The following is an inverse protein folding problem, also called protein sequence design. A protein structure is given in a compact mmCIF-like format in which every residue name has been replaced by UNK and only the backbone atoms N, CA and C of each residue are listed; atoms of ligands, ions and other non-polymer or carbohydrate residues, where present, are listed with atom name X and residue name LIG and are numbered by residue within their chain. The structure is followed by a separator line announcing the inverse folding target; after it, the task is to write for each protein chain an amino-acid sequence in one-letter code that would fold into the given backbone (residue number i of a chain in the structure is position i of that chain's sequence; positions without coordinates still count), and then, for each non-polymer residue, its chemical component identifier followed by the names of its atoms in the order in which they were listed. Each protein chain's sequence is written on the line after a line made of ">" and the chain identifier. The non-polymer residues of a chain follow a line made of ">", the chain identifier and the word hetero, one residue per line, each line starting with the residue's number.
data_IF_284379257655
#
_entry.id   IF_284379257655
#
_cell.length_a   1.000
_cell.length_b   1.000
_cell.length_c   1.000
_cell.angle_alpha   90.00
_cell.angle_beta   90.00
_cell.angle_gamma   90.00
#
_symmetry.space_group_name_H-M   'P 1'
#
loop_
_entity.id
_entity.type
_entity.pdbx_description
1 polymer ?
#
# COMPACT_ATOMS: atom_id res chain seq x y z
N UNK A 1 -43.23 -26.72 -12.03
CA UNK A 1 -41.48 -26.52 -11.96
C UNK A 1 -40.86 -27.51 -11.96
N UNK A 2 -40.42 -27.39 -13.24
CA UNK A 2 -39.58 -28.90 -13.66
C UNK A 2 -38.40 -28.25 -13.19
N UNK A 3 -38.00 -29.30 -11.99
CA UNK A 3 -36.18 -29.41 -11.49
C UNK A 3 -35.59 -29.76 -12.01
N UNK A 4 -34.23 -29.09 -12.70
CA UNK A 4 -33.17 -29.16 -13.31
C UNK A 4 -32.45 -30.10 -12.42
N UNK A 5 -32.00 -31.27 -14.26
CA UNK A 5 -31.38 -32.37 -13.10
C UNK A 5 -29.67 -31.56 -13.31
N UNK A 6 -28.71 -32.24 -12.30
CA UNK A 6 -27.35 -32.11 -12.47
C UNK A 6 -26.70 -31.65 -14.05
N UNK A 7 -27.52 -32.84 -14.47
CA UNK A 7 -26.47 -33.13 -15.92
C UNK A 7 -26.80 -31.60 -17.12
N UNK A 8 -28.14 -31.25 -16.70
CA UNK A 8 -28.52 -30.12 -17.24
C UNK A 8 -27.67 -28.70 -16.76
N UNK A 9 -27.43 -28.74 -15.71
CA UNK A 9 -26.71 -27.18 -14.73
C UNK A 9 -24.82 -27.69 -15.42
N UNK A 10 -24.83 -28.96 -15.73
CA UNK A 10 -23.45 -29.19 -15.80
C UNK A 10 -23.22 -28.63 -17.69
N UNK A 11 -24.25 -29.31 -18.38
CA UNK A 11 -24.27 -28.90 -19.52
C UNK A 11 -24.13 -27.49 -19.57
N UNK A 12 -25.12 -26.43 -19.19
CA UNK A 12 -24.91 -25.07 -19.46
C UNK A 12 -23.61 -24.11 -18.86
N UNK A 13 -23.02 -25.19 -18.13
CA UNK A 13 -21.45 -24.23 -17.56
C UNK A 13 -20.18 -24.90 -18.77
N UNK A 14 -20.60 -25.61 -19.53
CA UNK A 14 -19.88 -25.63 -20.73
C UNK A 14 -20.20 -25.08 -21.92
N UNK A 15 -21.73 -24.59 -21.72
CA UNK A 15 -21.71 -23.95 -23.04
C UNK A 15 -21.29 -22.86 -23.01
N UNK A 16 -21.19 -21.86 -21.58
CA UNK A 16 -20.11 -20.62 -21.02
C UNK A 16 -18.86 -20.66 -21.18
N UNK A 17 -18.34 -22.08 -20.54
CA UNK A 17 -16.76 -22.20 -21.11
C UNK A 17 -16.27 -21.87 -22.39
N UNK A 18 -17.03 -22.76 -23.25
CA UNK A 18 -17.23 -22.86 -25.04
C UNK A 18 -16.71 -21.18 -25.62
N UNK A 19 -17.86 -20.34 -24.80
CA UNK A 19 -17.87 -19.26 -25.29
C UNK A 19 -17.02 -18.20 -25.34
N UNK A 20 -15.84 -18.71 -24.14
CA UNK A 20 -15.35 -18.07 -23.42
C UNK A 20 -13.79 -18.74 -24.14
N UNK A 21 -13.75 -19.97 -24.94
CA UNK A 21 -12.71 -20.29 -25.61
C UNK A 21 -12.61 -20.34 -27.01
N UNK A 22 -13.82 -19.97 -27.27
CA UNK A 22 -13.72 -19.69 -28.95
C UNK A 22 -13.59 -18.17 -29.09
N UNK A 23 -13.74 -17.10 -28.37
CA UNK A 23 -13.06 -15.57 -28.18
C UNK A 23 -11.26 -15.86 -28.06
N UNK A 24 -10.34 -16.82 -27.66
CA UNK A 24 -9.55 -17.21 -27.38
C UNK A 24 -8.83 -17.54 -28.81
N UNK A 25 -9.52 -18.10 -30.05
CA UNK A 25 -9.00 -19.25 -31.25
C UNK A 25 -9.15 -17.94 -32.26
N UNK A 26 -9.61 -16.60 -32.43
CA UNK A 26 -9.18 -15.79 -33.16
C UNK A 26 -10.20 -15.82 -34.71
N UNK A 27 -11.23 -16.35 -34.25
CA UNK A 27 -12.30 -16.15 -35.38
C UNK A 27 -12.66 -15.03 -35.69
N UNK A 28 -12.98 -14.08 -35.44
CA UNK A 28 -13.01 -12.67 -35.71
C UNK A 28 -12.38 -11.39 -36.10
N UNK A 29 -12.02 -11.54 -37.14
CA UNK A 29 -10.82 -10.19 -37.94
C UNK A 29 -11.56 -8.45 -36.73
N UNK A 30 -11.58 -8.90 -35.49
CA UNK A 30 -11.25 -7.69 -35.17
C UNK A 30 -10.58 -7.76 -33.78
N UNK A 31 -9.24 -6.44 -34.35
CA UNK A 31 -8.05 -6.01 -33.05
C UNK A 31 -8.64 -7.12 -32.05
N UNK A 32 -7.22 -7.65 -31.65
CA UNK A 32 -6.81 -8.48 -30.76
C UNK A 32 -6.44 -7.60 -29.55
N UNK A 33 -7.45 -6.70 -28.98
CA UNK A 33 -7.15 -6.09 -27.52
C UNK A 33 -6.19 -7.03 -26.70
N UNK A 34 -5.36 -7.56 -26.54
CA UNK A 34 -4.76 -8.04 -25.22
C UNK A 34 -5.30 -7.85 -24.31
N UNK A 35 -5.89 -9.09 -23.57
CA UNK A 35 -7.10 -8.74 -22.39
C UNK A 35 -5.99 -8.77 -21.66
N UNK A 36 -5.50 -7.48 -20.77
CA UNK A 36 -4.43 -7.17 -19.66
C UNK A 36 -4.66 -8.54 -18.96
N UNK A 37 -3.92 -9.72 -18.59
CA UNK A 37 -4.48 -10.42 -17.36
C UNK A 37 -4.19 -9.13 -16.45
N UNK A 38 -5.66 -9.55 -15.48
CA UNK A 38 -5.58 -8.37 -13.92
C UNK A 38 -4.25 -8.61 -13.15
N UNK A 39 -3.58 -7.01 -13.03
CA UNK A 39 -2.60 -7.52 -12.50
C UNK A 39 -3.03 -7.26 -10.81
N UNK A 40 -2.39 -7.98 -10.05
CA UNK A 40 -2.79 -8.19 -8.92
C UNK A 40 -2.32 -6.99 -7.98
N UNK A 41 -3.09 -5.85 -8.20
CA UNK A 41 -2.52 -4.09 -7.23
C UNK A 41 -2.27 -4.26 -6.07
N UNK A 42 -1.45 -3.70 -5.70
CA UNK A 42 -1.62 -3.27 -3.85
C UNK A 42 -0.69 -1.97 -3.81
N UNK A 43 -0.36 -1.28 -2.01
CA UNK A 43 0.10 -0.20 -2.15
C UNK A 43 0.47 -0.60 -0.71
N UNK A 44 1.52 -0.51 -0.49
CA UNK A 44 2.82 -0.02 0.33
C UNK A 44 2.93 1.32 1.30
N UNK A 45 2.19 2.31 2.21
CA UNK A 45 2.59 3.00 2.56
C UNK A 45 3.93 2.68 3.27
N UNK A 46 4.42 3.68 3.39
CA UNK A 46 5.79 3.69 4.27
C UNK A 46 5.72 5.18 4.92
N UNK A 47 5.08 4.93 6.40
CA UNK A 47 4.80 6.34 7.27
C UNK A 47 6.49 6.26 8.23
N UNK A 48 6.48 7.19 7.80
CA UNK A 48 7.82 7.84 8.48
C UNK A 48 7.42 9.07 9.66
N UNK A 49 7.01 8.50 10.92
CA UNK A 49 6.29 9.10 11.85
C UNK A 49 7.57 10.33 12.13
N UNK A 50 6.86 11.78 12.54
CA UNK A 50 7.64 12.42 12.90
C UNK A 50 8.61 13.84 11.47
N UNK A 51 8.00 13.13 10.14
CA UNK A 51 7.82 13.79 9.56
C UNK A 51 9.16 13.50 8.05
N UNK A 52 9.07 13.74 6.84
CA UNK A 52 9.83 13.45 5.40
C UNK A 52 10.31 14.06 4.97
N UNK A 53 11.63 14.28 5.35
CA UNK A 53 12.59 15.55 5.02
C UNK A 53 12.47 15.91 3.61
N UNK A 54 11.98 17.10 2.79
CA UNK A 54 12.21 17.50 1.79
C UNK A 54 13.45 17.30 0.53
N UNK A 55 14.53 17.19 1.47
CA UNK A 55 15.94 17.17 0.38
C UNK A 55 16.11 15.91 -0.43
N UNK A 56 15.15 14.95 0.07
CA UNK A 56 14.91 13.74 -0.40
C UNK A 56 14.46 13.62 -1.95
N UNK A 57 13.49 14.45 -2.09
CA UNK A 57 13.14 14.56 -3.59
C UNK A 57 12.97 15.44 -4.05
N UNK A 58 13.87 16.51 -3.47
CA UNK A 58 13.99 18.65 -3.97
C UNK A 58 14.99 18.30 -3.76
N UNK A 59 16.15 17.44 -3.92
CA UNK A 59 17.92 17.87 -3.16
C UNK A 59 18.33 18.95 -3.87
N UNK A 60 18.10 19.66 -5.24
CA UNK A 60 18.44 20.84 -5.95
C UNK A 60 17.83 22.25 -4.81
N UNK A 61 16.85 22.21 -4.64
CA UNK A 61 16.20 22.85 -3.95
C UNK A 61 17.33 23.09 -2.18
N UNK A 62 17.67 22.36 -2.40
CA UNK A 62 18.87 22.53 -0.70
C UNK A 62 20.47 23.00 -0.97
N UNK A 63 20.96 22.66 -2.21
CA UNK A 63 22.28 22.93 -2.84
C UNK A 63 22.88 24.02 -2.71
N UNK A 64 21.70 25.12 -2.34
CA UNK A 64 22.46 26.57 -2.98
C UNK A 64 23.57 27.19 -1.71
N UNK A 65 23.17 26.78 -0.52
CA UNK A 65 23.00 27.27 0.35
C UNK A 65 24.38 26.55 1.24
N UNK A 66 24.90 25.74 0.72
CA UNK A 66 26.68 25.48 1.25
C UNK A 66 26.46 24.61 3.00
N UNK A 67 25.41 24.74 3.14
CA UNK A 67 25.09 24.35 4.98
C UNK A 67 24.70 23.20 4.72
N UNK A 68 23.50 23.10 3.66
CA UNK A 68 22.75 21.81 4.12
C UNK A 68 23.07 20.44 3.68
N UNK A 69 24.65 20.16 3.37
CA UNK A 69 24.89 19.18 3.32
C UNK A 69 24.46 18.31 1.76
N UNK A 70 23.87 19.18 0.75
CA UNK A 70 23.87 18.66 -0.23
C UNK A 70 24.97 19.70 -0.93
N UNK A 71 25.74 18.69 -1.51
CA UNK A 71 26.67 19.17 -2.53
C UNK A 71 25.88 18.77 -3.78
N UNK A 72 27.00 19.38 -5.18
CA UNK A 72 26.38 19.08 -6.37
C UNK A 72 26.82 17.20 -7.00
N UNK A 73 28.05 16.89 -6.24
CA UNK A 73 27.71 15.25 -6.13
C UNK A 73 26.96 14.16 -5.10
N UNK A 74 25.78 14.87 -4.93
CA UNK A 74 25.06 14.03 -3.97
C UNK A 74 23.71 14.60 -4.47
N UNK A 75 23.50 15.07 -5.60
CA UNK A 75 22.12 14.92 -6.66
C UNK A 75 22.01 14.01 -7.68
N UNK A 76 21.27 13.30 -7.57
CA UNK A 76 20.91 12.79 -8.94
C UNK A 76 19.78 12.87 -9.81
N UNK A 77 19.94 13.88 -10.99
CA UNK A 77 18.52 14.26 -11.49
C UNK A 77 17.74 12.59 -12.18
N UNK A 78 16.97 12.45 -12.26
CA UNK A 78 16.09 11.57 -12.65
C UNK A 78 15.27 11.87 -13.51
N UNK A 79 15.22 13.28 -14.32
CA UNK A 79 14.24 13.67 -15.55
C UNK A 79 13.15 14.33 -15.24
N UNK A 80 12.40 15.15 -15.51
CA UNK A 80 11.34 15.96 -15.26
C UNK A 80 11.20 16.96 -14.08
N UNK A 81 11.94 17.36 -13.72
CA UNK A 81 12.27 18.01 -12.65
C UNK A 81 12.57 17.19 -11.23
N UNK A 82 12.55 16.21 -11.24
CA UNK A 82 12.78 15.04 -9.51
C UNK A 82 13.84 14.80 -10.04
N UNK A 83 14.87 16.15 -9.21
CA UNK A 83 16.24 15.84 -8.44
C UNK A 83 15.96 14.92 -7.28
N UNK A 84 16.94 13.99 -6.85
CA UNK A 84 16.86 13.03 -5.59
C UNK A 84 17.95 13.30 -4.99
N UNK A 85 18.48 13.17 -3.60
CA UNK A 85 19.49 12.94 -2.98
C UNK A 85 20.29 11.36 -3.16
N UNK A 86 21.09 11.85 -3.83
CA UNK A 86 21.91 10.56 -4.30
C UNK A 86 22.16 9.32 -3.67
N UNK A 87 22.39 9.72 -2.13
CA UNK A 87 22.86 8.39 -1.23
C UNK A 87 21.90 8.24 -1.09
N UNK A 88 20.78 8.94 -0.70
CA UNK A 88 19.36 8.18 -0.76
C UNK A 88 18.83 7.38 -1.46
N UNK A 89 17.66 7.89 -1.82
CA UNK A 89 16.43 7.99 -2.87
C UNK A 89 17.23 6.97 -4.04
N UNK A 90 18.44 8.24 -4.75
CA UNK A 90 19.24 8.02 -5.86
C UNK A 90 20.23 6.60 -5.44
N UNK A 91 20.39 6.28 -4.47
CA UNK A 91 20.89 4.45 -4.49
C UNK A 91 19.97 3.44 -4.08
N UNK A 92 18.51 3.77 -4.70
CA UNK A 92 17.52 2.45 -5.10
C UNK A 92 17.89 1.48 -6.49
N UNK A 93 17.14 0.68 -6.69
CA UNK A 93 17.63 -0.28 -7.99
C UNK A 93 16.96 0.82 -9.10
N UNK A 94 17.57 0.13 -10.08
CA UNK A 94 17.17 0.48 -11.61
C UNK A 94 15.24 1.50 -11.86
N UNK A 95 14.73 0.18 -11.53
CA UNK A 95 13.34 0.06 -11.80
C UNK A 95 13.10 1.27 -10.41
N UNK A 96 13.20 1.48 -9.53
CA UNK A 96 12.93 2.70 -8.96
C UNK A 96 13.28 4.01 -9.53
N UNK A 97 14.41 3.77 -9.60
CA UNK A 97 14.57 5.07 -10.66
C UNK A 97 13.98 5.97 -11.85
N UNK A 98 13.41 4.48 -12.72
CA UNK A 98 12.94 5.20 -13.64
C UNK A 98 11.71 5.25 -13.71
N UNK A 99 11.42 4.24 -12.41
CA UNK A 99 9.27 4.54 -12.35
C UNK A 99 9.10 5.14 -10.56
N UNK A 100 9.72 6.40 -10.46
CA UNK A 100 9.66 7.12 -9.21
C UNK A 100 8.64 8.64 -9.87
N UNK A 101 8.24 9.21 -9.11
CA UNK A 101 7.48 10.42 -8.71
C UNK A 101 7.74 10.92 -7.12
N UNK A 102 7.68 12.51 -7.62
CA UNK A 102 7.90 13.06 -5.84
C UNK A 102 6.35 14.13 -5.75
N UNK A 103 5.25 14.20 -4.95
CA UNK A 103 4.34 14.20 -5.13
C UNK A 103 4.43 15.74 -3.56
N UNK A 104 4.22 17.04 -4.05
CA UNK A 104 3.97 17.94 -3.11
C UNK A 104 2.05 17.95 -2.31
N UNK A 105 1.91 18.17 -1.35
CA UNK A 105 0.98 17.91 -0.14
C UNK A 105 0.77 19.28 0.59
N UNK A 106 -0.22 19.83 0.28
CA UNK A 106 -0.13 21.13 1.08
C UNK A 106 -1.44 20.59 2.12
N UNK A 107 -1.43 21.16 3.60
CA UNK A 107 -2.50 20.57 4.49
C UNK A 107 -2.32 21.50 5.44
N UNK A 108 -1.25 22.66 5.80
CA UNK A 108 -1.78 24.02 6.58
C UNK A 108 -1.12 23.44 7.73
N UNK A 109 -0.85 22.34 8.37
CA UNK A 109 -0.61 22.14 9.56
C UNK A 109 0.61 22.18 10.06
N UNK A 110 1.34 22.45 11.39
CA UNK A 110 2.49 22.12 12.04
C UNK A 110 2.44 21.48 13.23
N UNK A 111 1.79 20.68 13.49
CA UNK A 111 1.01 19.70 14.91
C UNK A 111 0.78 18.27 14.02
N UNK A 112 2.11 17.86 14.91
CA UNK A 112 1.79 16.32 14.27
C UNK A 112 0.47 15.42 14.17
N UNK A 113 -0.08 15.50 15.28
CA UNK A 113 -1.64 14.35 15.20
C UNK A 113 -2.56 15.00 13.90
N UNK A 114 -2.69 16.63 14.13
CA UNK A 114 -3.44 16.96 12.92
C UNK A 114 -2.72 16.76 11.65
N UNK A 115 -1.77 17.08 11.62
CA UNK A 115 -1.28 16.84 9.83
C UNK A 115 -1.14 15.34 10.40
N UNK A 116 -1.22 13.95 11.07
CA UNK A 116 -1.71 12.73 10.70
C UNK A 116 -2.43 12.32 10.57
N UNK A 117 -3.58 12.96 11.36
CA UNK A 117 -5.00 12.71 10.66
C UNK A 117 -5.08 12.91 9.21
N UNK A 118 -4.65 14.19 8.59
CA UNK A 118 -5.01 14.98 7.87
C UNK A 118 -4.54 14.41 6.30
N UNK A 119 -3.48 13.30 6.79
CA UNK A 119 -2.88 12.73 5.58
C UNK A 119 -3.77 10.92 5.29
N UNK A 120 -4.19 10.70 6.99
CA UNK A 120 -4.86 9.55 6.42
C UNK A 120 -6.29 9.99 6.16
N UNK A 121 -6.87 11.26 6.03
CA UNK A 121 -8.40 10.92 6.16
C UNK A 121 -8.67 11.81 4.76
N UNK A 122 -9.97 11.13 4.05
CA UNK A 122 -10.12 11.34 3.19
C UNK A 122 -11.65 11.69 3.33
N UNK A 123 -12.89 12.21 3.74
CA UNK A 123 -14.05 12.94 4.06
C UNK A 123 -14.11 12.43 5.45
N UNK A 124 -15.27 11.56 5.93
CA UNK A 124 -15.00 10.74 6.80
C UNK A 124 -14.62 9.49 7.29
N UNK A 125 -13.68 8.83 6.20
CA UNK A 125 -12.71 7.96 6.22
C UNK A 125 -11.52 7.64 6.33
N UNK A 126 -11.08 6.99 6.67
CA UNK A 126 -9.79 6.57 6.86
C UNK A 126 -9.17 6.16 5.31
N UNK A 127 -8.28 6.83 4.84
CA UNK A 127 -8.06 7.01 3.02
C UNK A 127 -7.71 5.93 2.56
N UNK A 128 -6.30 4.80 3.27
CA UNK A 128 -5.65 3.45 3.31
C UNK A 128 -6.63 2.40 3.26
N UNK A 129 -7.50 2.50 4.28
CA UNK A 129 -8.90 1.91 4.31
C UNK A 129 -10.04 1.87 3.13
N UNK A 130 -10.11 3.21 2.79
CA UNK A 130 -11.35 3.24 1.74
C UNK A 130 -10.21 2.83 0.45
N UNK A 131 -9.33 3.02 0.06
CA UNK A 131 -8.38 2.54 -1.19
C UNK A 131 -8.75 1.15 -1.08
N UNK A 132 -8.25 0.39 0.10
CA UNK A 132 -8.73 -1.29 0.09
C UNK A 132 -9.97 -1.88 -0.09
N UNK A 133 -10.84 -1.13 0.54
CA UNK A 133 -12.27 -1.23 -0.35
C UNK A 133 -12.25 -1.30 -1.45
N UNK A 134 -12.20 0.15 -1.77
CA UNK A 134 -12.07 0.15 -3.36
C UNK A 134 -11.66 -0.97 -4.29
N UNK A 135 -10.55 -1.10 -4.07
CA UNK A 135 -10.03 -2.35 -4.97
C UNK A 135 -10.39 -3.42 -4.63
N UNK A 136 -11.49 -3.87 -3.64
CA UNK A 136 -12.15 -5.03 -3.80
C UNK A 136 -10.92 -6.25 -3.65
N UNK A 137 -11.45 -6.91 -4.58
CA UNK A 137 -10.68 -8.84 -4.71
C UNK A 137 -11.24 -9.73 -3.91
N UNK A 138 -10.49 -10.57 -3.47
CA UNK A 138 -11.36 -11.80 -3.08
C UNK A 138 -10.11 -12.42 -1.52
N UNK A 139 -9.62 -11.53 -1.68
CA UNK A 139 -8.35 -11.41 0.21
C UNK A 139 -9.04 -11.29 1.43
N UNK A 140 -8.51 -12.00 2.70
CA UNK A 140 -9.58 -11.91 3.64
C UNK A 140 -9.55 -10.57 4.19
N UNK A 141 -7.83 -10.50 3.83
CA UNK A 141 -7.20 -9.26 5.01
C UNK A 141 -6.90 -8.16 3.62
N UNK A 142 -7.75 -7.11 3.39
CA UNK A 142 -7.74 -6.55 2.60
C UNK A 142 -6.61 -4.94 2.91
N UNK A 143 -6.50 -4.89 4.06
CA UNK A 143 -5.88 -3.48 4.43
C UNK A 143 -5.33 -3.72 5.95
N UNK A 144 -3.78 -4.27 6.31
CA UNK A 144 -3.05 -4.32 7.30
C UNK A 144 -2.39 -3.10 7.69
N UNK A 145 -2.11 -3.16 9.15
CA UNK A 145 -1.03 -2.19 9.46
C UNK A 145 -0.20 -3.43 10.47
N UNK A 146 1.03 -2.94 9.89
CA UNK A 146 2.42 -3.88 10.14
C UNK A 146 2.73 -3.11 11.76
N UNK A 147 3.19 -4.11 12.43
CA UNK A 147 3.60 -3.44 13.66
C UNK A 147 2.60 -2.84 14.98
N UNK A 148 3.19 -2.85 15.88
CA UNK A 148 2.31 -2.18 17.02
C UNK A 148 1.91 -0.74 16.73
N UNK A 149 2.51 -0.03 15.98
CA UNK A 149 2.25 1.59 15.81
C UNK A 149 1.12 1.53 15.46
N UNK A 150 0.09 2.46 15.85
CA UNK A 150 -1.21 3.26 15.11
C UNK A 150 -1.26 3.80 13.88
N UNK A 151 -2.12 3.65 13.25
CA UNK A 151 -2.82 4.11 11.57
C UNK A 151 -3.36 5.45 12.19
N UNK A 152 -2.96 6.65 11.71
CA UNK A 152 -3.41 8.05 11.86
C UNK A 152 -5.13 8.07 11.13
N UNK A 153 -5.78 8.96 11.42
CA UNK A 153 -6.61 8.96 10.31
C UNK A 153 -8.20 8.36 11.15
N UNK A 154 -8.74 8.26 12.27
CA UNK A 154 -9.96 8.57 13.04
C UNK A 154 -10.50 6.89 12.94
N UNK A 155 -10.65 6.37 12.02
CA UNK A 155 -12.12 5.20 11.49
C UNK A 155 -10.73 4.38 11.12
N UNK A 156 -11.09 2.82 11.40
CA UNK A 156 -10.68 1.55 11.58
C UNK A 156 -11.63 0.81 10.83
N UNK A 157 -12.50 1.26 10.10
CA UNK A 157 -13.06 0.21 9.06
C UNK A 157 -14.17 1.22 7.98
N UNK A 158 -13.99 0.82 6.89
CA UNK A 158 -14.62 0.95 5.83
C UNK A 158 -15.55 0.36 4.85
N UNK A 159 -16.68 0.32 4.33
CA UNK A 159 -17.19 -0.37 3.31
C UNK A 159 -17.14 -2.20 3.57
N UNK A 160 -17.11 -2.38 5.14
CA UNK A 160 -16.63 -3.95 5.49
C UNK A 160 -15.43 -4.20 5.42
N UNK A 161 -14.39 -3.32 4.81
CA UNK A 161 -12.99 -3.73 5.44
C UNK A 161 -12.46 -2.77 6.55
N UNK A 162 -12.07 -3.94 7.47
CA UNK A 162 -11.23 -3.41 8.78
C UNK A 162 -9.79 -3.30 8.33
N UNK A 163 -9.16 -2.19 9.12
CA UNK A 163 -7.41 -2.72 9.31
C UNK A 163 -7.16 -3.13 10.16
N UNK A 164 -6.23 -4.51 10.22
CA UNK A 164 -6.10 -5.61 10.71
C UNK A 164 -4.31 -5.51 11.16
N UNK A 165 -4.05 -5.35 12.19
CA UNK A 165 -3.21 -5.32 13.07
C UNK A 165 -2.17 -6.64 13.34
N UNK A 166 -0.88 -6.81 12.25
CA UNK A 166 -0.11 -8.05 11.95
C UNK A 166 1.19 -7.61 12.94
N UNK A 167 1.32 -8.46 14.27
CA UNK A 167 2.20 -8.27 15.11
C UNK A 167 2.94 -9.03 15.05
N UNK A 168 2.62 -10.47 14.42
CA UNK A 168 3.66 -11.75 14.11
C UNK A 168 2.94 -12.33 13.23
N UNK A 169 4.11 -12.76 12.41
CA UNK A 169 3.88 -12.77 11.18
C UNK A 169 3.08 -14.24 10.68
N UNK A 170 4.43 -15.39 11.87
CA UNK A 170 4.04 -16.96 11.93
C UNK A 170 2.83 -17.13 12.41
N UNK A 171 1.98 -16.61 13.61
CA UNK A 171 0.98 -17.20 14.18
C UNK A 171 -0.18 -15.98 13.08
N UNK A 172 0.07 -15.26 12.14
CA UNK A 172 -0.87 -14.94 10.94
C UNK A 172 -0.80 -15.84 10.04
N UNK A 173 0.18 -16.23 9.01
CA UNK A 173 0.20 -17.42 8.73
C UNK A 173 -0.31 -18.58 9.25
N UNK A 174 -0.30 -18.98 9.88
CA UNK A 174 -0.91 -20.46 10.34
C UNK A 174 -2.31 -20.01 10.94
N UNK A 175 -3.40 -18.75 11.32
CA UNK A 175 -4.32 -18.29 10.86
C UNK A 175 -5.11 -17.83 9.63
N UNK A 176 -4.13 -17.91 8.68
CA UNK A 176 -4.60 -17.98 7.57
C UNK A 176 -4.93 -19.15 6.43
N UNK A 177 -3.60 -19.88 6.53
CA UNK A 177 -3.57 -21.01 6.30
C UNK A 177 -4.46 -22.49 6.88
N UNK A 178 -5.11 -22.11 7.67
CA UNK A 178 -5.85 -23.28 8.86
C UNK A 178 -4.86 -24.06 9.41
N UNK A 179 -5.20 -24.01 10.76
CA UNK A 179 -4.44 -25.02 11.62
C UNK A 179 -4.65 -26.31 11.03
N UNK A 180 -3.82 -27.28 10.90
CA UNK A 180 -3.97 -28.54 11.17
C UNK A 180 -3.52 -28.82 12.62
N UNK A 181 -4.56 -28.48 13.32
CA UNK A 181 -4.61 -28.93 15.27
C UNK A 181 -5.29 -29.90 15.65
N UNK A 182 -4.29 -30.98 15.71
CA UNK A 182 -5.50 -32.34 15.92
C UNK A 182 -6.12 -32.17 17.23
N UNK A 183 -6.66 -30.85 17.72
CA UNK A 183 -7.34 -30.50 18.89
C UNK A 183 -8.42 -29.53 18.47
N UNK A 184 -8.44 -29.57 17.32
CA UNK A 184 -9.24 -28.61 16.79
C UNK A 184 -10.29 -29.78 15.99
N UNK A 185 -11.64 -29.65 16.14
CA UNK A 185 -12.81 -30.53 15.26
C UNK A 185 -12.67 -30.42 13.63
N UNK A 186 -12.13 -31.41 13.19
CA UNK A 186 -12.37 -32.05 11.61
C UNK A 186 -12.59 -31.12 11.15
N UNK A 187 -12.33 -30.82 9.95
CA UNK A 187 -12.25 -29.45 8.91
C UNK A 187 -13.66 -29.53 8.74
N UNK A 188 -14.58 -30.87 8.53
CA UNK A 188 -15.90 -30.11 7.83
C UNK A 188 -16.85 -29.90 9.51
N UNK A 189 -16.63 -30.20 10.48
CA UNK A 189 -17.11 -29.66 11.88
C UNK A 189 -17.13 -28.39 11.81
N UNK A 190 -15.38 -27.86 11.61
CA UNK A 190 -15.83 -26.52 11.13
C UNK A 190 -16.11 -25.85 10.33
N UNK A 191 -16.43 -26.20 9.16
CA UNK A 191 -17.24 -25.41 7.82
C UNK A 191 -18.76 -25.54 8.69
N UNK A 192 -19.23 -26.69 8.87
CA UNK A 192 -20.19 -26.80 9.42
C UNK A 192 -20.82 -25.38 10.53
N UNK A 193 -19.92 -25.74 11.39
CA UNK A 193 -19.84 -24.76 13.03
C UNK A 193 -20.28 -23.28 12.01
N UNK A 194 -19.02 -22.77 11.19
CA UNK A 194 -18.77 -21.75 10.64
C UNK A 194 -19.80 -21.38 9.56
N UNK A 195 -20.43 -22.31 8.68
CA UNK A 195 -21.46 -22.29 7.58
C UNK A 195 -23.21 -21.76 8.68
N UNK A 196 -23.13 -22.32 10.23
CA UNK A 196 -24.43 -22.24 11.04
C UNK A 196 -23.89 -20.99 11.35
N UNK A 197 -23.10 -20.57 12.11
CA UNK A 197 -22.57 -19.04 12.39
C UNK A 197 -22.76 -18.02 11.10
N UNK A 198 -22.45 -17.96 10.02
CA UNK A 198 -22.74 -17.48 9.19
C UNK A 198 -24.13 -16.73 8.75
N UNK A 199 -24.68 -17.80 8.89
CA UNK A 199 -26.69 -18.14 8.74
C UNK A 199 -26.91 -17.41 9.50
N UNK A 200 -27.02 -17.60 10.79
CA UNK A 200 -27.26 -16.81 12.03
C UNK A 200 -26.81 -15.49 11.98
N UNK A 201 -25.78 -15.01 11.62
CA UNK A 201 -25.22 -13.56 11.17
C UNK A 201 -26.29 -13.17 10.05
N UNK A 202 -26.27 -13.59 9.23
CA UNK A 202 -26.86 -13.23 8.17
C UNK A 202 -28.61 -12.78 8.14
N UNK A 203 -29.29 -13.65 9.25
CA UNK A 203 -30.67 -13.61 9.64
C UNK A 203 -30.29 -12.01 10.58
N UNK A 204 -29.73 -11.84 11.85
CA UNK A 204 -29.33 -10.94 12.53
C UNK A 204 -29.02 -9.74 11.90
N UNK A 205 -28.09 -9.48 10.65
CA UNK A 205 -27.63 -8.13 9.50
C UNK A 205 -29.25 -8.37 9.18
N UNK A 206 -29.68 -8.89 8.33
CA UNK A 206 -30.70 -8.26 7.69
C UNK A 206 -31.78 -7.68 8.47
N UNK A 207 -31.95 -8.00 9.83
CA UNK A 207 -32.89 -6.86 10.42
C UNK A 207 -32.27 -5.74 11.42
N UNK A 208 -30.79 -5.51 11.17
CA UNK A 208 -30.14 -4.27 12.08
C UNK A 208 -29.42 -2.80 11.13
N UNK A 209 -29.74 -1.68 12.14
CA UNK A 209 -29.22 -0.87 11.61
C UNK A 209 -27.90 -0.86 10.44
N UNK A 210 -28.08 0.11 9.94
CA UNK A 210 -26.20 -0.21 8.76
C UNK A 210 -24.97 -0.08 9.54
N UNK A 211 -25.09 0.17 10.79
CA UNK A 211 -23.35 0.17 11.28
C UNK A 211 -23.34 -1.48 11.46
N UNK A 212 -24.50 -2.04 12.28
CA UNK A 212 -24.16 -3.26 12.47
C UNK A 212 -24.23 -4.75 11.06
N UNK A 213 -24.99 -3.70 10.45
CA UNK A 213 -24.77 -4.50 8.56
C UNK A 213 -23.34 -4.69 7.89
N UNK A 214 -22.64 -3.49 8.38
CA UNK A 214 -21.00 -3.05 7.81
C UNK A 214 -20.52 -4.71 8.80
N UNK A 215 -20.29 -4.53 10.03
CA UNK A 215 -20.01 -5.63 11.06
C UNK A 215 -20.48 -6.80 10.67
N UNK A 216 -21.56 -6.98 10.46
CA UNK A 216 -22.30 -8.33 9.75
C UNK A 216 -21.37 -8.96 8.05
N UNK A 217 -20.93 -8.30 7.51
CA UNK A 217 -20.38 -8.64 5.88
C UNK A 217 -19.23 -8.51 6.24
N UNK A 218 -18.30 -7.42 6.96
CA UNK A 218 -17.06 -7.89 7.39
C UNK A 218 -16.72 -9.08 7.85
N UNK A 219 -17.85 -9.64 9.17
CA UNK A 219 -17.55 -10.88 9.68
C UNK A 219 -17.96 -12.43 8.74
N UNK A 220 -18.32 -12.00 7.85
CA UNK A 220 -19.10 -12.71 6.85
C UNK A 220 -17.80 -13.38 5.80
N UNK A 221 -17.27 -11.92 5.08
CA UNK A 221 -16.10 -11.95 4.55
C UNK A 221 -14.82 -12.42 5.14
N UNK A 222 -14.72 -12.11 6.27
CA UNK A 222 -13.61 -12.69 7.58
C UNK A 222 -13.47 -14.50 7.41
N UNK A 223 -14.72 -14.78 7.63
CA UNK A 223 -15.50 -16.42 7.43
C UNK A 223 -14.76 -17.24 6.28
N UNK A 224 -15.90 -16.28 5.10
CA UNK A 224 -15.37 -17.21 3.69
C UNK A 224 -14.14 -17.00 3.31
N UNK A 225 -12.87 -16.28 4.08
CA UNK A 225 -11.82 -16.67 4.07
C UNK A 225 -11.07 -16.96 5.03
N UNK A 226 -11.25 -17.92 6.09
CA UNK A 226 -11.02 -18.82 6.84
C UNK A 226 -10.69 -19.87 5.59
N UNK A 227 -12.18 -19.90 5.37
CA UNK A 227 -12.55 -21.58 3.93
C UNK A 227 -11.55 -21.71 3.07
N UNK A 228 -10.69 -20.14 2.46
CA UNK A 228 -9.86 -20.27 1.55
C UNK A 228 -8.25 -20.99 1.71
N UNK A 229 -7.68 -22.03 1.35
CA UNK A 229 -6.69 -22.59 1.98
C UNK A 229 -5.60 -21.18 1.61
N UNK A 230 -4.59 -20.87 2.37
CA UNK A 230 -3.31 -19.96 2.41
C UNK A 230 -2.38 -21.07 1.29
N UNK A 231 -1.92 -20.51 0.14
CA UNK A 231 -0.91 -20.63 -0.03
C UNK A 231 0.63 -20.71 0.50
N UNK A 232 1.15 -22.39 0.83
CA UNK A 232 2.28 -22.46 1.79
C UNK A 232 3.32 -21.31 1.25
N UNK A 233 3.65 -20.43 2.24
CA UNK A 233 4.42 -19.37 2.68
C UNK A 233 6.21 -20.08 2.62
N UNK A 234 7.05 -19.87 1.79
CA UNK A 234 8.37 -20.10 2.11
C UNK A 234 9.08 -19.11 3.36
N UNK A 235 8.88 -19.48 4.52
CA UNK A 235 9.15 -18.48 5.47
C UNK A 235 10.84 -18.00 5.26
N UNK A 236 11.48 -19.34 5.25
CA UNK A 236 12.89 -19.11 5.59
C UNK A 236 13.61 -18.32 4.50
N UNK A 237 13.36 -18.38 3.01
CA UNK A 237 13.47 -17.87 1.94
C UNK A 237 12.90 -16.79 1.75
N UNK A 238 11.91 -16.22 2.52
CA UNK A 238 11.58 -14.32 3.01
C UNK A 238 13.14 -14.01 4.32
N UNK A 239 13.50 -14.81 5.04
CA UNK A 239 14.14 -14.44 5.99
C UNK A 239 15.11 -14.55 5.16
N UNK A 240 15.98 -14.85 4.55
CA UNK A 240 17.32 -14.85 4.25
C UNK A 240 17.40 -14.01 2.61
N UNK A 241 16.11 -13.89 1.94
CA UNK A 241 15.82 -12.42 1.33
C UNK A 241 16.38 -11.01 1.91
N UNK A 242 15.48 -10.61 3.22
CA UNK A 242 15.24 -9.73 3.84
C UNK A 242 16.68 -9.49 5.11
N UNK A 243 17.30 -10.63 5.38
CA UNK A 243 18.39 -10.65 6.38
C UNK A 243 18.06 -10.92 7.63
N UNK A 244 16.93 -11.20 8.03
CA UNK A 244 16.36 -11.75 9.58
C UNK A 244 16.46 -13.22 9.44
N UNK A 245 16.15 -13.58 11.02
CA UNK A 245 16.57 -14.94 11.18
C UNK A 245 15.51 -15.97 11.31
N UNK A 246 15.29 -16.76 10.74
CA UNK A 246 13.94 -17.22 10.34
C UNK A 246 13.32 -17.77 12.04
N UNK A 247 13.65 -17.44 12.99
CA UNK A 247 12.67 -17.66 14.29
C UNK A 247 12.30 -16.53 14.50
N UNK A 248 12.31 -15.15 13.78
CA UNK A 248 12.03 -13.75 14.58
C UNK A 248 10.69 -13.81 13.46
N UNK A 249 9.65 -13.91 14.20
CA UNK A 249 7.99 -13.50 13.39
C UNK A 249 7.58 -12.38 14.19
N UNK A 250 8.31 -11.80 15.53
CA UNK A 250 7.80 -10.55 15.73
C UNK A 250 7.85 -9.59 14.46
N UNK A 251 6.72 -8.75 14.54
CA UNK A 251 6.75 -7.95 13.43
C UNK A 251 7.50 -6.54 13.77
N UNK A 252 8.60 -6.07 14.62
CA UNK A 252 9.14 -5.00 15.71
C UNK A 252 9.89 -3.81 14.72
N UNK A 253 10.52 -4.78 13.87
CA UNK A 253 11.17 -3.96 13.13
C UNK A 253 10.56 -3.46 11.41
N UNK A 254 11.46 -2.60 11.06
CA UNK A 254 10.99 -2.04 9.70
C UNK A 254 10.93 -3.15 8.75
N UNK A 255 12.43 -3.69 8.78
CA UNK A 255 12.71 -4.77 7.81
C UNK A 255 11.72 -5.76 7.90
N UNK A 256 11.39 -6.34 9.55
CA UNK A 256 9.81 -6.84 9.46
C UNK A 256 8.27 -6.62 8.75
N UNK A 257 8.54 -5.53 9.16
CA UNK A 257 7.03 -5.29 8.63
C UNK A 257 7.20 -5.00 6.86
N UNK A 258 8.60 -4.92 6.21
CA UNK A 258 8.45 -4.67 4.69
C UNK A 258 8.24 -6.02 4.58
N UNK A 259 8.43 -7.45 4.93
CA UNK A 259 8.92 -8.48 4.54
C UNK A 259 7.30 -8.70 5.47
N UNK A 260 6.81 -8.67 5.79
CA UNK A 260 5.34 -8.86 6.50
C UNK A 260 4.46 -8.34 5.09
N UNK A 261 4.31 -7.03 4.45
CA UNK A 261 3.76 -6.53 3.55
C UNK A 261 3.56 -7.55 2.19
N UNK A 262 4.77 -8.19 1.59
CA UNK A 262 5.25 -9.29 0.96
C UNK A 262 4.00 -10.36 1.18
N UNK A 263 4.53 -10.57 2.37
CA UNK A 263 3.66 -11.94 2.73
C UNK A 263 2.33 -11.74 2.54
N UNK A 264 1.60 -10.30 3.03
CA UNK A 264 0.45 -10.23 3.46
C UNK A 264 -0.41 -9.78 1.64
N UNK A 265 0.27 -8.92 0.93
CA UNK A 265 0.35 -9.08 -0.69
C UNK A 265 -0.31 -10.54 -1.35
N UNK A 266 0.88 -11.60 -0.79
CA UNK A 266 0.44 -12.59 -1.41
C UNK A 266 -0.63 -13.20 -0.50
N UNK A 267 -1.04 -12.91 0.24
CA UNK A 267 -2.28 -13.34 0.70
C UNK A 267 -3.64 -12.83 0.67
N UNK A 268 -3.34 -11.96 -0.40
CA UNK A 268 -4.24 -10.79 -0.63
C UNK A 268 -4.87 -9.99 -0.44
N UNK A 269 -3.86 -8.94 0.50
CA UNK A 269 -4.12 -7.47 0.79
C UNK A 269 -4.18 -7.04 -0.08
N UNK A 270 -4.36 -5.88 0.21
CA UNK A 270 -4.60 -4.16 -1.34
C UNK A 270 -3.74 -3.59 -0.58
N UNK A 271 -3.55 -3.22 0.89
CA UNK A 271 -2.97 -1.80 1.28
C UNK A 271 -2.13 -2.74 2.24
N UNK A 272 -0.98 -2.10 2.57
CA UNK A 272 -0.59 -2.38 4.13
C UNK A 272 0.47 -1.20 4.15
N UNK A 273 0.39 -0.63 5.97
CA UNK A 273 0.94 0.56 5.94
C UNK A 273 2.05 -0.31 7.00
N UNK A 274 3.09 0.29 6.88
CA UNK A 274 4.21 0.09 7.53
C UNK A 274 5.02 1.17 8.43
N UNK A 275 4.88 1.51 9.34
CA UNK A 275 5.25 3.02 10.66
C UNK A 275 6.77 2.62 10.68
N UNK A 276 7.51 3.53 10.81
CA UNK A 276 8.86 4.03 11.07
C UNK A 276 8.80 5.11 11.92
N UNK A 277 9.25 4.86 13.70
CA UNK A 277 9.13 6.39 14.45
C UNK A 277 10.19 6.52 14.48
N UNK A 278 10.36 7.88 15.22
CA UNK A 278 11.95 8.52 15.35
C UNK A 278 12.13 9.62 14.39
N UNK A 279 11.22 9.88 13.39
CA UNK A 279 11.86 10.96 12.17
C UNK A 279 11.33 12.48 12.53
N UNK A 280 11.19 13.09 13.91
CA UNK A 280 10.74 13.98 14.75
C UNK A 280 12.50 14.35 14.73
N UNK A 281 13.43 14.97 13.76
CA UNK A 281 14.78 15.40 13.81
C UNK A 281 15.35 16.85 14.02
N UNK A 282 14.22 17.35 15.11
CA UNK A 282 14.57 19.22 15.23
C UNK A 282 16.24 19.49 15.39
N UNK A 283 16.92 18.76 15.63
CA UNK A 283 18.33 19.24 15.48
C UNK A 283 19.52 18.89 14.37
N UNK A 284 18.61 18.31 13.32
CA UNK A 284 19.53 17.69 12.21
C UNK A 284 19.64 19.19 11.01
N UNK A 285 20.61 19.87 11.42
CA UNK A 285 21.12 20.83 10.36
C UNK A 285 21.17 20.79 8.91
N UNK A 286 21.71 19.63 8.34
CA UNK A 286 22.80 19.14 7.28
C UNK A 286 21.71 18.06 6.68
N UNK A 287 20.70 17.25 7.49
CA UNK A 287 20.10 16.03 6.74
C UNK A 287 21.39 15.30 7.19
N UNK A 288 22.10 15.04 7.92
CA UNK A 288 22.87 13.57 8.56
C UNK A 288 22.01 13.02 9.16
N UNK A 289 21.58 13.13 9.95
CA UNK A 289 20.52 12.22 10.97
C UNK A 289 20.04 11.37 9.86
N UNK A 290 19.05 12.58 9.43
CA UNK A 290 17.91 11.41 8.27
C UNK A 290 18.38 10.20 7.29
N UNK A 291 19.27 11.21 6.40
CA UNK A 291 20.41 10.26 5.22
C UNK A 291 20.71 8.92 6.38
N UNK A 292 21.18 9.22 7.77
CA UNK A 292 21.84 8.01 8.54
C UNK A 292 20.59 7.05 8.89
N UNK A 293 19.37 7.50 8.89
CA UNK A 293 18.04 7.04 9.28
C UNK A 293 17.19 5.92 7.74
N UNK A 294 17.52 6.89 7.19
CA UNK A 294 16.84 6.41 5.82
C UNK A 294 17.82 5.35 5.13
N UNK A 295 19.32 5.54 4.98
CA UNK A 295 19.89 4.09 4.87
C UNK A 295 20.13 3.37 5.73
N UNK A 296 19.94 3.20 6.91
CA UNK A 296 19.97 2.19 7.64
C UNK A 296 18.60 1.28 8.15
N UNK A 297 17.78 2.20 7.80
CA UNK A 297 16.43 1.23 8.35
C UNK A 297 15.88 1.28 7.44
N UNK A 298 15.53 2.45 6.56
CA UNK A 298 14.42 2.35 5.43
C UNK A 298 15.21 1.40 3.99
N UNK A 299 15.89 1.94 3.41
CA UNK A 299 16.29 1.34 2.10
C UNK A 299 16.90 0.15 2.43
N UNK A 300 17.47 -0.68 2.97
CA UNK A 300 17.94 -2.20 2.84
C UNK A 300 16.85 -2.94 2.61
N UNK A 301 15.57 -2.99 3.62
CA UNK A 301 14.54 -3.66 3.31
C UNK A 301 13.80 -3.55 1.58
N UNK A 302 13.58 -1.91 2.19
CA UNK A 302 13.00 -0.95 0.57
C UNK A 302 13.27 -1.61 -0.66
N UNK A 303 15.07 -1.97 -1.00
CA UNK A 303 15.31 -2.40 -2.17
C UNK A 303 15.09 -3.95 -2.21
N UNK A 304 15.21 -4.20 -2.04
CA UNK A 304 14.43 -5.98 -1.44
C UNK A 304 12.95 -6.02 -1.90
N UNK A 305 12.36 -5.26 -1.18
CA UNK A 305 10.53 -5.21 -1.89
C UNK A 305 10.88 -4.68 -3.03
N UNK A 306 11.23 -3.98 -3.27
CA UNK A 306 11.16 -2.72 -4.56
C UNK A 306 11.66 -4.37 -6.06
N UNK A 307 12.80 -5.05 -6.03
CA UNK A 307 13.20 -5.78 -6.80
C UNK A 307 12.38 -7.09 -6.67
N UNK A 308 11.31 -7.81 -5.58
CA UNK A 308 11.06 -8.88 -5.30
C UNK A 308 9.67 -8.74 -5.90
N UNK A 309 8.90 -7.68 -5.44
CA UNK A 309 7.49 -7.52 -5.44
C UNK A 309 6.98 -6.00 -6.73
N UNK A 310 7.91 -4.92 -6.28
CA UNK A 310 7.59 -4.04 -7.41
C UNK A 310 8.00 -4.16 -9.01
N UNK A 311 9.26 -4.46 -9.11
CA UNK A 311 9.74 -4.87 -10.47
C UNK A 311 9.58 -6.37 -11.21
N UNK A 312 8.20 -6.54 -10.06
CA UNK A 312 7.59 -7.92 -11.02
C UNK A 312 6.34 -7.57 -12.08
N UNK A 313 6.81 -7.81 -13.16
CA UNK A 313 5.72 -7.73 -14.56
C UNK A 313 4.54 -7.78 -13.82
N UNK A 314 4.11 -9.13 -13.56
CA UNK A 314 3.11 -9.40 -12.99
C UNK A 314 2.23 -9.16 -12.17
N UNK A 315 2.66 -7.90 -11.32
CA UNK A 315 2.12 -7.20 -10.23
C UNK A 315 1.95 -5.73 -10.71
N UNK A 316 1.04 -5.30 -10.01
CA UNK A 316 0.91 -3.78 -9.76
C UNK A 316 1.31 -3.42 -8.69
N UNK A 317 2.36 -2.89 -8.01
CA UNK A 317 2.49 -2.64 -6.14
C UNK A 317 2.62 -1.30 -6.58
N UNK A 318 2.77 -0.90 -5.70
CA UNK A 318 3.14 0.56 -5.57
C UNK A 318 3.74 0.70 -4.30
N UNK A 319 4.64 1.92 -3.84
CA UNK A 319 5.31 2.39 -2.64
C UNK A 319 5.18 4.02 -2.83
N UNK A 320 4.50 3.94 -1.23
CA UNK A 320 4.64 5.51 -1.67
C UNK A 320 5.01 5.49 -0.23
N UNK A 321 6.32 6.40 0.26
CA UNK A 321 7.31 6.84 1.28
C UNK A 321 6.56 8.63 1.87
N UNK A 322 5.88 8.91 3.03
CA UNK A 322 6.09 10.04 3.45
C UNK A 322 5.40 10.09 4.54
N UNK A 323 5.47 11.54 5.30
CA UNK A 323 5.34 11.59 6.83
C UNK A 323 4.06 13.08 6.73
N UNK A 324 3.94 13.44 8.27
CA UNK A 324 3.40 13.91 8.98
C UNK A 324 3.56 15.20 7.78
N UNK A 325 4.91 15.78 8.06
CA UNK A 325 5.01 16.95 7.14
C UNK A 325 6.58 17.08 6.51
N UNK A 326 6.53 17.84 5.68
CA UNK A 326 8.40 17.88 5.11
C UNK A 326 8.95 18.45 6.10
N UNK A 327 10.16 18.78 6.41
CA UNK A 327 11.14 19.38 7.32
C UNK A 327 12.26 20.09 6.55
N UNK A 328 12.12 21.36 6.90
CA UNK A 328 13.21 22.91 6.28
C UNK A 328 14.59 22.00 6.64
N UNK A 329 15.50 22.70 6.01
CA UNK A 329 17.02 22.34 6.66
C UNK A 329 17.34 24.32 6.34
N UNK A 330 18.30 24.72 7.28
CA UNK A 330 18.67 23.86 8.31
C UNK A 330 17.38 24.14 9.66
N UNK A 331 17.98 23.26 10.69
CA UNK A 331 16.97 23.40 11.84
C UNK A 331 15.91 22.43 11.80
N UNK A 332 15.33 21.94 10.79
CA UNK A 332 14.86 20.57 11.05
C UNK A 332 13.29 20.59 11.45
N UNK A 333 12.57 22.10 11.26
CA UNK A 333 11.33 22.48 11.63
C UNK A 333 10.59 22.00 10.72
N UNK A 334 8.79 21.58 11.60
CA UNK A 334 7.75 21.35 10.59
C UNK A 334 7.24 22.25 9.88
N UNK A 335 7.63 21.67 8.44
CA UNK A 335 7.17 22.57 7.49
C UNK A 335 5.40 22.76 7.08
N UNK A 336 4.31 23.69 7.40
CA UNK A 336 2.88 22.87 6.59
C UNK A 336 2.23 22.79 5.75
N UNK A 337 3.35 21.60 5.36
CA UNK A 337 3.17 20.89 3.95
C UNK A 337 3.59 19.45 4.01
N UNK A 338 3.56 19.15 2.93
CA UNK A 338 3.84 17.28 3.27
C UNK A 338 4.59 16.99 1.36
N UNK A 339 5.92 16.44 1.34
CA UNK A 339 6.48 15.54 0.26
C UNK A 339 5.78 13.86 0.11
N UNK A 340 5.65 13.42 -0.77
CA UNK A 340 5.41 12.11 -0.60
C UNK A 340 6.43 11.46 -2.03
N UNK A 341 7.31 10.32 -1.77
CA UNK A 341 7.75 10.01 -2.87
C UNK A 341 7.14 8.79 -3.66
N UNK A 342 6.47 8.56 -4.38
CA UNK A 342 5.69 7.28 -4.85
C UNK A 342 6.53 6.41 -6.12
N UNK A 343 7.08 5.04 -5.80
CA UNK A 343 7.36 4.11 -6.75
C UNK A 343 6.47 3.82 -7.33
N UNK A 344 6.26 2.73 -8.40
CA UNK A 344 5.20 1.71 -9.44
C UNK A 344 5.42 1.93 -10.50
N UNK A 345 4.90 0.71 -11.20
CA UNK A 345 5.10 0.46 -12.88
C UNK A 345 4.40 1.66 -13.59
N UNK A 346 3.34 2.18 -13.06
CA UNK A 346 2.45 2.91 -13.85
C UNK A 346 3.16 4.35 -13.19
N UNK A 347 4.27 4.66 -12.58
CA UNK A 347 4.47 6.02 -11.89
C UNK A 347 5.78 6.37 -13.55
N UNK A 348 5.06 7.69 -13.86
CA UNK A 348 6.46 8.70 -14.45
C UNK A 348 7.08 9.09 -13.90
N UNK A 349 8.43 9.07 -14.10
CA UNK A 349 9.21 9.85 -13.41
C UNK A 349 9.15 11.38 -13.67
N UNK A 350 8.88 11.86 -12.29
CA UNK A 350 9.04 13.52 -12.05
C UNK A 350 8.37 14.36 -11.31
N UNK A 351 7.85 15.33 -10.91
CA UNK A 351 7.73 15.88 -9.77
C UNK A 351 6.79 17.07 -10.10
N UNK A 352 5.63 16.85 -9.03
CA UNK A 352 4.12 18.06 -8.94
C UNK A 352 4.65 18.57 -7.56
N UNK A 353 4.19 19.75 -7.52
CA UNK A 353 4.30 20.71 -6.08
C UNK A 353 5.69 20.21 -5.64
N UNK A 354 6.88 20.24 -6.37
CA UNK A 354 7.83 20.85 -5.72
C UNK A 354 8.05 21.61 -4.90
N UNK A 355 9.14 21.33 -3.32
CA UNK A 355 9.36 22.56 -2.75
C UNK A 355 10.54 22.96 -3.05
N UNK A 356 10.21 24.53 -2.32
CA UNK A 356 11.62 24.99 -2.34
C UNK A 356 12.85 25.05 -1.18
N UNK A 357 13.86 25.65 -1.48
CA UNK A 357 14.69 25.65 -0.17
C UNK A 357 13.91 26.76 1.04
N UNK A 358 13.11 26.87 1.18
CA UNK A 358 12.03 27.22 2.29
C UNK A 358 11.31 26.32 3.25
N UNK A 359 11.17 24.90 2.25
CA UNK A 359 9.99 23.96 2.73
C UNK A 359 8.44 24.36 2.11
N UNK A 360 8.40 25.52 0.94
CA UNK A 360 7.04 25.85 0.60
C UNK A 360 6.28 25.37 -0.52
N UNK A 361 5.33 25.10 -0.79
CA UNK A 361 4.85 24.42 -1.83
C UNK A 361 4.13 25.34 -2.56
N UNK A 362 4.57 25.18 -4.50
CA UNK A 362 3.81 25.96 -5.07
C UNK A 362 2.33 26.75 -4.87
N UNK A 363 1.85 27.54 -5.57
CA UNK A 363 0.31 27.47 -5.20
C UNK A 363 -0.59 26.99 -5.89
N UNK A 364 -1.28 26.28 -5.36
CA UNK A 364 -2.17 25.54 -6.10
C UNK A 364 -1.98 24.19 -6.20
N UNK A 365 -1.31 23.67 -5.01
CA UNK A 365 -0.70 22.39 -4.50
C UNK A 365 -1.70 21.54 -3.97
N UNK A 366 -1.91 20.21 -4.55
CA UNK A 366 -2.91 19.18 -3.75
C UNK A 366 -3.39 19.64 -2.60
N UNK A 367 -3.90 18.99 -1.91
CA UNK A 367 -3.90 18.81 -0.73
C UNK A 367 -3.62 16.44 -0.29
N UNK A 368 -3.68 16.02 0.64
CA UNK A 368 -3.58 14.55 1.13
C UNK A 368 -4.33 13.97 0.04
N UNK A 369 -5.95 14.38 -0.34
CA UNK A 369 -7.04 13.47 -1.37
C UNK A 369 -6.48 13.94 -2.48
N UNK A 370 -5.46 14.83 -2.84
CA UNK A 370 -4.70 14.34 -4.48
C UNK A 370 -3.78 13.44 -4.61
N UNK A 371 -2.89 13.13 -3.54
CA UNK A 371 -2.38 12.15 -3.16
C UNK A 371 -2.88 10.34 -3.12
N UNK A 372 -3.88 10.67 -2.66
CA UNK A 372 -4.70 9.22 -2.76
C UNK A 372 -5.32 9.16 -3.88
N UNK A 373 -6.30 10.11 -4.25
CA UNK A 373 -6.63 9.78 -6.07
C UNK A 373 -5.54 9.79 -6.90
N UNK A 374 -4.48 9.95 -6.69
CA UNK A 374 -3.31 9.50 -7.69
C UNK A 374 -2.95 8.27 -7.66
N UNK A 375 -2.79 7.34 -6.12
CA UNK A 375 -2.39 6.31 -5.61
C UNK A 375 -3.52 5.10 -6.26
N UNK A 376 -4.95 5.65 -6.28
CA UNK A 376 -6.05 5.07 -6.77
C UNK A 376 -6.13 4.65 -8.10
N UNK A 377 -5.45 5.91 -9.21
CA UNK A 377 -5.13 6.07 -10.28
C UNK A 377 -3.91 4.91 -11.26
N UNK A 378 -3.00 4.98 -9.84
CA UNK A 378 -2.11 4.13 -9.98
C UNK A 378 -2.41 2.53 -10.33
N UNK A 379 -3.38 2.07 -9.15
CA UNK A 379 -3.85 1.12 -9.35
C UNK A 379 -5.06 0.13 -9.85
N UNK A 380 -5.42 1.29 -10.81
CA UNK A 380 -6.17 1.48 -11.95
C UNK A 380 -7.88 1.54 -11.42
N UNK A 381 -8.18 1.78 -10.61
CA UNK A 381 -9.60 2.37 -9.79
C UNK A 381 -10.37 2.82 -10.84
N UNK A 382 -11.14 1.90 -11.47
CA UNK A 382 -12.75 2.63 -12.15
C UNK A 382 -13.01 4.19 -11.81
N UNK A 383 -13.44 3.55 -10.17
CA UNK A 383 -14.01 4.74 -9.35
C UNK A 383 -12.71 6.03 -9.40
N UNK A 384 -13.30 7.20 -8.96
CA UNK A 384 -12.81 8.06 -8.35
C UNK A 384 -12.99 8.67 -7.21
N UNK A 385 -13.09 7.55 -5.63
CA UNK A 385 -13.21 7.63 -4.73
C UNK A 385 -12.77 8.49 -3.98
N UNK A 386 -11.54 9.57 -4.25
CA UNK A 386 -11.14 10.89 -3.92
C UNK A 386 -11.12 11.73 -4.72
N UNK A 387 -12.16 11.64 -5.50
CA UNK A 387 -11.90 12.83 -6.56
C UNK A 387 -10.65 12.72 -8.14
N UNK A 388 -11.01 13.57 -8.25
CA UNK A 388 -9.80 13.50 -9.90
C UNK A 388 -8.73 13.67 -9.48
N UNK A 389 -7.83 13.06 -10.41
CA UNK A 389 -6.77 13.07 -10.12
C UNK A 389 -5.80 14.14 -10.45
N UNK A 390 -4.84 14.74 -9.73
CA UNK A 390 -4.33 16.26 -9.71
C UNK A 390 -3.17 16.10 -10.48
N UNK A 391 -2.58 15.18 -10.38
CA UNK A 391 -1.09 14.42 -11.13
C UNK A 391 -1.39 13.42 -12.36
N UNK A 392 -1.96 13.53 -13.33
CA UNK A 392 -1.99 13.39 -14.40
C UNK A 392 -1.21 12.95 -15.36
N UNK A 393 0.22 14.06 -14.78
CA UNK A 393 1.53 14.27 -15.94
C UNK A 393 2.25 13.03 -15.57
N UNK A 394 2.17 12.12 -13.71
CA UNK A 394 2.96 11.62 -13.34
C UNK A 394 2.85 10.29 -13.40
N UNK A 395 1.47 9.81 -14.52
CA UNK A 395 0.98 8.29 -14.47
C UNK A 395 1.62 8.22 -15.77
N UNK A 396 1.99 7.07 -16.38
CA UNK A 396 2.58 6.29 -17.55
C UNK A 396 1.38 5.80 -18.15
N UNK A 397 0.90 6.46 -19.38
CA UNK A 397 0.06 5.81 -20.33
C UNK A 397 0.57 4.62 -21.08
N UNK A 398 -0.03 3.78 -20.55
CA UNK A 398 0.23 2.36 -21.41
C UNK A 398 0.71 2.52 -23.27
#
# INVERSE_FOLDING_TARGET
>A
MTRLTRRQWLKGMVGVAGAAAASRVGLFPGTAFAQEVPQKAAVLVVWLNGGYNALFGSADSFSGAGTFGVAGGNMRDLGNGLIVDRPTLGSLPDFALTHMATVGVRHGLTAHEAAQDHCFTSGDSNAAIKLAAEMGGEGAIKCVQLGSGGVPGGRTMESGVSLQGINDLRSTLAALGGITDPTVPDRQVAEKAMGASKFMSTRTIATSPAMTKNLGEGYSAAIETLQKPVKTYDYAGLAAAYGFAATNTAVNSFTMQVAAAEVMFEAGANVAVAVNGGWDTHGDRDGGAVRGMMNSRILPPLKTFISRMVADPTRNVNVVIMGDFARSLPGSDHAAAMSATVIGRNVRVGTTGKMDGSVRLPAGTPSGQGLWAYLGRLVNLPNQPFGTNPHTGLVRTS
#
